data_IF_358721567202
#
_entry.id   IF_358721567202
#
_cell.length_a   1.000
_cell.length_b   1.000
_cell.length_c   1.000
_cell.angle_alpha   90.00
_cell.angle_beta   90.00
_cell.angle_gamma   90.00
#
_symmetry.space_group_name_H-M   'P 1'
#
loop_
_entity.id
_entity.type
_entity.pdbx_description
1 polymer ?
#
# COMPACT_ATOMS: atom_id res chain seq x y z
N UNK A 1 -4.31 -18.94 -31.95
CA UNK A 1 -3.93 -20.37 -31.00
C UNK A 1 -3.42 -19.48 -30.06
N UNK A 2 -4.10 -18.81 -29.02
CA UNK A 2 -3.16 -18.27 -27.55
C UNK A 2 -4.44 -19.34 -26.38
N UNK A 3 -3.79 -20.41 -26.27
CA UNK A 3 -3.63 -21.03 -24.69
C UNK A 3 -3.24 -19.97 -23.92
N UNK A 4 -3.43 -19.86 -22.64
CA UNK A 4 -4.07 -20.77 -21.62
C UNK A 4 -4.95 -20.05 -21.06
N UNK A 5 -6.58 -20.26 -20.46
CA UNK A 5 -7.52 -20.27 -20.05
C UNK A 5 -6.86 -21.28 -18.85
N UNK A 6 -5.66 -20.86 -18.05
CA UNK A 6 -5.93 -20.91 -16.56
C UNK A 6 -7.15 -20.97 -15.61
N UNK A 7 -7.39 -21.83 -15.03
CA UNK A 7 -8.65 -21.72 -14.36
C UNK A 7 -8.39 -20.81 -12.86
N UNK A 8 -7.89 -20.03 -13.00
CA UNK A 8 -7.45 -19.35 -11.57
C UNK A 8 -7.67 -17.87 -11.67
N UNK A 9 -8.73 -17.09 -10.83
CA UNK A 9 -9.77 -15.80 -10.62
C UNK A 9 -8.54 -14.64 -11.33
N UNK A 10 -9.20 -14.10 -11.76
CA UNK A 10 -8.66 -12.88 -12.34
C UNK A 10 -7.81 -12.17 -11.84
N UNK A 11 -6.17 -11.60 -11.78
CA UNK A 11 -5.55 -11.03 -10.68
C UNK A 11 -5.56 -9.56 -10.73
N UNK A 12 -5.74 -9.28 -9.32
CA UNK A 12 -5.93 -7.71 -9.03
C UNK A 12 -4.46 -7.27 -8.39
N UNK A 13 -4.05 -6.21 -8.76
CA UNK A 13 -2.95 -5.67 -7.46
C UNK A 13 -2.73 -3.99 -7.30
N UNK A 14 -3.35 -3.75 -6.27
CA UNK A 14 -3.26 -3.01 -5.67
C UNK A 14 -2.10 -2.39 -4.45
N UNK A 15 -1.25 -1.00 -4.74
CA UNK A 15 -0.46 -0.44 -3.71
C UNK A 15 -0.81 0.86 -3.37
N UNK A 16 -0.51 1.55 -2.16
CA UNK A 16 -0.27 2.90 -2.12
C UNK A 16 1.13 2.91 -1.88
N UNK A 17 1.12 4.72 -1.99
CA UNK A 17 2.10 5.34 -1.47
C UNK A 17 2.83 4.58 -0.06
N UNK A 18 4.42 4.78 0.13
CA UNK A 18 5.05 4.38 1.09
C UNK A 18 5.01 5.89 1.94
N UNK A 19 4.74 6.28 2.82
CA UNK A 19 4.76 7.57 3.85
C UNK A 19 5.94 7.47 4.49
N UNK A 20 6.92 8.75 4.45
CA UNK A 20 8.05 8.78 5.03
C UNK A 20 7.90 8.93 6.44
N UNK A 21 8.26 8.22 7.26
CA UNK A 21 8.68 7.62 9.00
C UNK A 21 9.13 9.29 9.84
N UNK A 22 9.34 10.26 9.28
CA UNK A 22 9.76 11.69 9.64
C UNK A 22 8.85 12.53 10.83
N UNK A 23 7.35 11.57 10.65
CA UNK A 23 6.19 12.17 11.37
C UNK A 23 5.23 11.25 11.47
N UNK A 24 3.95 11.76 12.30
CA UNK A 24 2.90 11.22 12.40
C UNK A 24 1.99 10.86 10.68
N UNK A 25 1.70 10.09 10.95
CA UNK A 25 0.31 9.85 9.78
C UNK A 25 -0.67 10.74 9.74
N UNK A 26 -1.28 11.59 8.72
CA UNK A 26 -2.17 12.95 8.21
C UNK A 26 -3.40 12.13 7.28
N UNK A 27 -4.26 13.18 7.74
CA UNK A 27 -5.62 12.95 6.80
C UNK A 27 -5.62 12.67 5.24
N UNK A 28 -4.42 12.87 4.79
CA UNK A 28 -4.24 12.89 3.64
C UNK A 28 -3.57 11.12 2.81
N UNK A 29 -2.97 10.50 4.03
CA UNK A 29 -2.54 9.18 3.47
C UNK A 29 -3.20 8.40 4.16
N UNK A 30 -3.98 8.59 5.25
CA UNK A 30 -5.26 7.55 5.58
C UNK A 30 -5.92 7.50 5.00
N UNK A 31 -6.64 8.77 4.00
CA UNK A 31 -7.51 8.50 2.89
C UNK A 31 -6.93 8.02 1.75
N UNK A 32 -6.15 7.56 1.42
CA UNK A 32 -5.35 6.59 0.39
C UNK A 32 -5.17 5.46 0.88
N UNK A 33 -4.45 4.94 2.14
CA UNK A 33 -5.41 3.75 2.72
C UNK A 33 -6.31 3.18 2.74
N UNK A 34 -7.41 4.05 2.76
CA UNK A 34 -8.78 3.60 2.85
C UNK A 34 -9.48 3.09 1.55
N UNK A 35 -9.27 4.25 0.52
CA UNK A 35 -9.78 4.30 -0.94
C UNK A 35 -8.99 2.36 -1.64
N UNK A 36 -7.30 2.66 -0.89
CA UNK A 36 -7.22 1.47 -1.03
C UNK A 36 -7.31 -0.09 -0.85
N UNK A 37 -7.90 0.25 -0.07
CA UNK A 37 -8.44 -0.86 1.19
C UNK A 37 -10.17 -1.47 0.39
N UNK A 38 -10.75 -0.12 -0.05
CA UNK A 38 -11.79 -0.42 -0.20
C UNK A 38 -12.16 -0.91 -1.57
N UNK A 39 -11.20 -0.50 -2.51
CA UNK A 39 -10.47 -1.09 -4.12
C UNK A 39 -10.44 -2.54 -4.20
N UNK A 40 -9.66 -2.62 -2.96
CA UNK A 40 -9.18 -4.16 -2.77
C UNK A 40 -9.96 -4.92 -2.39
N UNK A 41 -11.03 -4.84 -1.63
CA UNK A 41 -12.42 -5.36 -1.33
C UNK A 41 -13.45 -5.39 -2.04
N UNK A 42 -13.81 -4.24 -2.91
CA UNK A 42 -14.45 -4.17 -4.02
C UNK A 42 -13.62 -5.34 -5.32
N UNK A 43 -12.91 -5.52 -5.88
CA UNK A 43 -12.00 -6.49 -5.94
C UNK A 43 -12.30 -7.92 -5.98
N UNK A 44 -11.98 -7.93 -4.67
CA UNK A 44 -12.63 -9.58 -3.74
C UNK A 44 -14.04 -10.18 -4.14
N UNK A 45 -14.81 -8.86 -4.07
CA UNK A 45 -16.12 -9.09 -4.10
C UNK A 45 -16.47 -9.74 -5.76
N UNK A 46 -15.79 -8.91 -6.45
CA UNK A 46 -16.10 -9.43 -7.74
C UNK A 46 -14.99 -11.07 -8.22
N UNK A 47 -14.80 -11.71 -7.29
CA UNK A 47 -14.14 -12.93 -7.16
C UNK A 47 -12.66 -12.85 -7.75
N UNK A 48 -11.97 -11.62 -7.61
CA UNK A 48 -10.93 -11.62 -8.19
C UNK A 48 -9.84 -12.28 -7.15
N UNK A 49 -8.37 -13.09 -7.68
CA UNK A 49 -7.40 -13.05 -6.48
C UNK A 49 -6.81 -11.84 -6.58
N UNK A 50 -6.57 -10.93 -5.17
CA UNK A 50 -6.44 -9.51 -4.60
C UNK A 50 -5.21 -9.66 -4.11
N UNK A 51 -4.02 -9.23 -4.46
CA UNK A 51 -3.05 -8.37 -3.49
C UNK A 51 -2.78 -6.82 -3.33
N UNK A 52 -3.10 -6.60 -1.61
CA UNK A 52 -2.77 -5.21 -1.83
C UNK A 52 -1.84 -5.06 -0.71
N UNK A 53 -0.85 -4.60 -1.22
CA UNK A 53 0.36 -3.85 -0.57
C UNK A 53 0.21 -2.71 -0.14
N UNK A 54 1.02 -2.31 1.08
CA UNK A 54 1.39 -1.16 1.92
C UNK A 54 2.75 -1.33 2.52
N UNK A 55 3.16 0.23 3.24
CA UNK A 55 4.38 -0.36 3.91
C UNK A 55 4.75 1.64 4.49
N UNK A 56 6.55 1.52 4.33
CA UNK A 56 6.75 2.87 4.94
C UNK A 56 7.93 3.24 4.29
N UNK A 57 8.52 4.34 4.20
CA UNK A 57 9.74 5.12 3.77
C UNK A 57 10.75 5.26 5.08
N UNK A 58 11.80 4.70 5.45
CA UNK A 58 12.72 4.56 6.47
C UNK A 58 13.61 5.39 6.80
N UNK A 59 14.03 5.60 5.29
CA UNK A 59 15.52 5.68 4.81
C UNK A 59 15.77 6.96 4.72
N UNK A 60 16.70 8.16 4.73
CA UNK A 60 17.09 9.40 4.65
C UNK A 60 16.96 10.10 5.46
N UNK A 61 17.92 11.82 5.10
CA UNK A 61 18.46 11.94 5.90
C UNK A 61 17.44 13.09 6.96
N UNK A 62 16.37 13.30 6.57
CA UNK A 62 15.12 13.85 7.16
C UNK A 62 14.74 12.93 8.53
N UNK A 63 14.92 11.23 8.50
CA UNK A 63 14.61 10.38 9.25
C UNK A 63 15.58 10.23 10.42
N UNK A 64 16.73 10.02 10.37
CA UNK A 64 17.92 10.23 10.73
C UNK A 64 18.00 11.81 11.76
N UNK A 65 17.94 12.79 11.21
CA UNK A 65 17.93 14.09 11.90
C UNK A 65 16.30 14.23 13.17
N UNK A 66 14.96 13.41 12.64
CA UNK A 66 14.07 13.33 13.57
C UNK A 66 14.33 12.30 14.95
N UNK A 67 15.44 11.10 14.59
CA UNK A 67 15.38 10.13 15.01
C UNK A 67 16.44 10.83 16.25
N UNK A 68 17.67 11.57 15.66
CA UNK A 68 18.54 12.27 16.51
C UNK A 68 17.87 13.07 17.37
N UNK A 69 16.79 14.28 16.87
CA UNK A 69 16.18 14.84 17.73
C UNK A 69 15.22 14.55 18.88
N UNK A 70 15.05 13.25 18.75
CA UNK A 70 14.12 12.70 19.65
C UNK A 70 15.21 11.51 20.61
N UNK A 71 16.63 11.56 20.48
CA UNK A 71 17.46 10.71 21.29
C UNK A 71 17.15 9.89 21.07
N UNK A 72 17.07 8.98 19.80
CA UNK A 72 16.70 7.76 19.13
C UNK A 72 18.01 7.06 17.95
#
# INVERSE_FOLDING_TARGET
MKKDNVSGKEKFYITTAIPYMNAKLHLGQVYEFILADVMARYHRLLGRDVFFLTGSDEHGQKIFKTAAAKGI
#
